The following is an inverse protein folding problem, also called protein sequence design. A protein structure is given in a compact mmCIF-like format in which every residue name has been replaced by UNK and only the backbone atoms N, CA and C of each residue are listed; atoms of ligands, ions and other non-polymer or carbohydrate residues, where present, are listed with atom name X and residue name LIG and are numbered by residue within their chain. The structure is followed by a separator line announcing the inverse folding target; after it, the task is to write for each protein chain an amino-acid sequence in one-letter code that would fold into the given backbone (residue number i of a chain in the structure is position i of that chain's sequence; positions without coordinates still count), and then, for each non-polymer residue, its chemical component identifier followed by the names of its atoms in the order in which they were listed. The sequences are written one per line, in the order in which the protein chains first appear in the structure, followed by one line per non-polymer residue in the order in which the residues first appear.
data_IF_306458907218
#
_entry.id   IF_306458907218
#
_cell.length_a   1.000
_cell.length_b   1.000
_cell.length_c   1.000
_cell.angle_alpha   90.00
_cell.angle_beta   90.00
_cell.angle_gamma   90.00
#
_symmetry.space_group_name_H-M   'P 1'
#
loop_
_entity.id
_entity.type
_entity.pdbx_description
1 polymer ?
#
# COMPACT_ATOMS: atom_id res chain seq x y z
N UNK A 1 19.91 -3.33 4.76
CA UNK A 1 20.43 -2.76 6.40
C UNK A 1 20.03 -1.70 6.92
N UNK A 2 20.81 -0.41 5.39
CA UNK A 2 20.88 0.83 5.46
C UNK A 2 19.30 1.18 5.77
N UNK A 3 18.29 0.87 5.22
CA UNK A 3 17.14 1.48 5.38
C UNK A 3 16.89 1.35 6.53
N UNK A 4 16.99 -0.07 7.53
CA UNK A 4 16.45 -0.40 8.71
C UNK A 4 17.30 0.45 9.76
N UNK A 5 18.40 0.93 9.23
CA UNK A 5 19.08 2.32 9.69
C UNK A 5 19.06 3.35 9.90
N UNK A 6 18.44 3.69 8.63
CA UNK A 6 18.05 5.03 8.43
C UNK A 6 16.36 5.54 8.83
N UNK A 7 15.62 4.19 8.72
CA UNK A 7 13.90 4.65 9.35
C UNK A 7 13.96 4.47 11.18
N UNK A 8 15.15 3.66 11.56
CA UNK A 8 15.14 2.97 12.80
C UNK A 8 13.83 1.91 13.09
N UNK A 9 13.47 1.13 11.90
CA UNK A 9 12.36 -0.09 11.73
C UNK A 9 13.54 -0.93 11.47
N UNK A 10 13.47 -2.29 12.55
CA UNK A 10 14.39 -3.30 11.74
C UNK A 10 13.83 -4.29 10.59
N UNK A 11 14.86 -4.83 9.84
CA UNK A 11 14.39 -5.95 9.11
C UNK A 11 13.03 -6.42 8.60
N UNK A 12 13.09 -7.46 9.96
CA UNK A 12 11.73 -8.13 10.05
C UNK A 12 9.94 -7.51 10.39
N UNK A 13 10.28 -6.14 10.72
CA UNK A 13 9.37 -5.34 10.38
C UNK A 13 8.88 -4.79 9.08
N UNK A 14 9.53 -5.04 8.08
CA UNK A 14 9.56 -4.40 6.98
C UNK A 14 9.33 -5.66 5.54
N UNK A 15 8.19 -4.47 4.96
CA UNK A 15 8.41 -5.42 3.28
C UNK A 15 8.38 -4.76 2.40
N UNK A 16 9.25 -4.85 1.65
CA UNK A 16 9.27 -4.14 0.02
C UNK A 16 8.04 -4.38 -0.78
N UNK A 17 7.65 -3.66 -1.54
CA UNK A 17 6.35 -4.16 -2.67
C UNK A 17 7.26 -2.99 -4.02
N UNK A 18 7.56 -3.90 -5.30
CA UNK A 18 7.50 -3.07 -6.38
C UNK A 18 6.68 -2.02 -6.68
N UNK A 19 7.42 -0.69 -6.70
CA UNK A 19 6.42 0.01 -7.66
C UNK A 19 6.35 0.00 -9.09
N UNK A 20 5.56 -0.21 -10.11
CA UNK A 20 5.16 -0.50 -11.32
C UNK A 20 4.44 0.81 -11.80
N UNK A 21 4.64 0.85 -13.10
CA UNK A 21 3.61 1.84 -13.80
C UNK A 21 3.20 1.15 -14.61
N UNK A 22 1.92 1.78 -14.94
CA UNK A 22 0.65 0.69 -15.32
C UNK A 22 0.41 1.73 -16.44
N UNK A 23 -0.14 0.62 -17.86
CA UNK A 23 -0.45 1.74 -18.78
C UNK A 23 -1.01 2.93 -18.66
N UNK A 24 -1.98 3.02 -17.75
CA UNK A 24 -2.47 4.41 -17.83
C UNK A 24 -1.42 5.02 -17.23
N UNK A 25 0.04 5.21 -17.36
CA UNK A 25 0.98 6.32 -16.62
C UNK A 25 0.84 6.58 -14.88
N UNK A 26 -0.10 5.72 -14.78
CA UNK A 26 -0.10 5.88 -12.98
C UNK A 26 0.80 4.75 -12.08
N UNK A 27 1.87 4.71 -11.12
CA UNK A 27 2.75 4.50 -10.62
C UNK A 27 1.78 3.77 -9.39
N UNK A 28 1.72 2.71 -9.27
CA UNK A 28 1.08 1.59 -8.49
C UNK A 28 2.46 0.89 -7.44
N UNK A 29 2.05 0.28 -5.93
CA UNK A 29 2.30 -1.07 -5.89
C UNK A 29 1.80 -2.35 -5.93
N UNK A 30 2.55 -3.15 -6.94
CA UNK A 30 2.24 -4.08 -7.38
C UNK A 30 2.20 -5.52 -6.90
N UNK A 31 3.75 -5.94 -6.24
CA UNK A 31 3.61 -7.11 -5.20
C UNK A 31 4.62 -6.56 -4.65
N UNK A 32 4.74 -7.68 -3.26
CA UNK A 32 5.85 -8.00 -2.83
C UNK A 32 7.11 -8.35 -3.16
N UNK A 33 8.05 -7.64 -2.96
CA UNK A 33 9.30 -8.85 -2.99
C UNK A 33 9.41 -9.94 -2.62
N UNK A 34 10.22 -11.26 -3.44
CA UNK A 34 10.77 -12.00 -2.96
C UNK A 34 12.04 -12.69 -1.89
N UNK A 35 11.87 -13.31 -1.20
CA UNK A 35 13.12 -13.43 -0.06
C UNK A 35 14.36 -13.86 -0.88
N UNK A 36 14.06 -14.16 -2.34
CA UNK A 36 15.62 -14.64 -3.26
C UNK A 36 15.91 -13.29 -3.87
N UNK A 37 14.39 -12.29 -3.58
CA UNK A 37 14.65 -11.04 -4.74
C UNK A 37 16.17 -10.48 -3.81
N UNK A 38 14.96 -9.95 -2.68
CA UNK A 38 15.87 -9.20 -1.05
C UNK A 38 17.40 -9.81 -0.63
N UNK A 39 17.70 -10.75 -1.26
CA UNK A 39 19.13 -11.33 -1.36
C UNK A 39 19.86 -10.86 -2.46
N UNK A 40 19.59 -10.28 -3.30
CA UNK A 40 20.01 -10.07 -4.48
C UNK A 40 20.75 -8.54 -4.31
N UNK A 41 21.36 -7.88 -5.48
CA UNK A 41 22.38 -6.51 -5.15
C UNK A 41 21.50 -5.87 -5.78
N UNK A 42 21.22 -4.42 -5.23
CA UNK A 42 20.16 -3.31 -5.68
C UNK A 42 20.01 -3.18 -7.39
N UNK A 43 21.63 -3.57 -7.96
CA UNK A 43 21.55 -3.24 -9.46
C UNK A 43 20.60 -4.53 -9.82
N UNK A 44 21.02 -5.88 -9.89
CA UNK A 44 20.02 -7.07 -9.72
C UNK A 44 18.66 -6.54 -9.91
N UNK A 45 18.47 -6.33 -8.95
CA UNK A 45 17.30 -5.86 -8.99
C UNK A 45 16.36 -5.01 -9.28
N UNK A 46 17.38 -4.11 -9.98
CA UNK A 46 16.81 -2.80 -11.01
C UNK A 46 16.18 -3.54 -12.45
N UNK A 47 17.08 -4.35 -12.46
CA UNK A 47 17.43 -5.07 -14.00
C UNK A 47 16.26 -5.74 -13.98
N UNK A 48 15.89 -6.85 -13.20
CA UNK A 48 14.38 -7.46 -12.95
C UNK A 48 13.05 -6.86 -13.01
N UNK A 49 13.12 -5.34 -11.71
CA UNK A 49 12.29 -4.71 -12.11
C UNK A 49 11.63 -3.79 -13.12
N UNK A 50 12.19 -3.35 -13.82
CA UNK A 50 12.20 -1.82 -14.50
C UNK A 50 12.65 -2.31 -16.20
N UNK A 51 11.63 -2.80 -17.04
CA UNK A 51 11.82 -3.30 -18.56
C UNK A 51 12.16 -2.00 -18.97
N UNK A 52 11.87 -0.96 -18.86
CA UNK A 52 12.46 0.62 -19.32
C UNK A 52 13.73 0.88 -19.36
N UNK A 53 15.11 1.06 -19.44
CA UNK A 53 16.08 1.79 -18.60
C UNK A 53 15.71 2.86 -18.28
N UNK A 54 15.34 2.97 -16.72
CA UNK A 54 15.49 3.97 -16.31
C UNK A 54 16.65 3.33 -14.35
N UNK A 55 17.60 4.35 -14.80
CA UNK A 55 18.21 4.26 -13.39
C UNK A 55 17.74 3.90 -12.31
N UNK A 56 16.93 4.24 -12.02
CA UNK A 56 15.82 4.49 -10.53
C UNK A 56 15.16 3.63 -10.58
N UNK A 57 15.27 2.41 -9.44
CA UNK A 57 14.91 1.48 -8.37
C UNK A 57 13.65 2.08 -7.73
N UNK A 58 12.51 2.04 -8.07
CA UNK A 58 11.19 2.90 -6.91
C UNK A 58 10.83 1.11 -6.40
N UNK A 59 10.79 1.64 -4.73
CA UNK A 59 9.81 0.67 -4.18
C UNK A 59 9.11 1.31 -2.82
N UNK A 60 7.77 0.43 -2.45
CA UNK A 60 6.73 0.75 -1.74
C UNK A 60 7.39 0.28 -0.61
N UNK A 61 7.91 0.86 0.72
CA UNK A 61 7.81 0.14 2.09
C UNK A 61 6.63 0.05 3.25
N UNK A 62 6.79 -1.28 3.06
CA UNK A 62 5.14 -1.63 4.07
C UNK A 62 6.12 -1.78 5.85
N UNK A 63 5.21 -1.06 6.34
CA UNK A 63 5.22 -1.00 7.75
C UNK A 63 4.21 -1.13 8.21
N UNK A 64 4.23 -1.78 9.67
CA UNK A 64 2.66 -1.77 10.38
C UNK A 64 3.54 -1.48 12.22
N UNK A 65 2.45 -0.90 12.38
CA UNK A 65 2.60 -0.39 13.72
C UNK A 65 1.59 -0.87 14.66
N UNK A 66 1.99 -1.43 15.83
CA UNK A 66 1.22 -2.24 17.20
C UNK A 66 0.45 -0.85 18.06
N UNK A 67 -0.32 -1.13 18.96
CA UNK A 67 -1.32 0.57 19.68
C UNK A 67 -0.12 0.76 20.23
N UNK A 68 1.09 0.42 20.56
CA UNK A 68 1.88 1.26 21.32
C UNK A 68 2.89 1.81 20.62
N UNK A 69 2.40 2.23 19.22
CA UNK A 69 3.27 2.73 18.02
C UNK A 69 4.39 1.67 17.67
N UNK A 70 5.02 0.63 18.29
CA UNK A 70 6.31 -0.16 17.68
C UNK A 70 5.78 -0.72 16.47
N UNK A 71 6.79 -0.97 15.98
CA UNK A 71 6.80 -1.83 14.45
C UNK A 71 7.04 -2.78 14.81
N UNK A 72 5.36 -3.44 14.15
CA UNK A 72 4.76 -5.09 14.20
C UNK A 72 5.37 -5.70 13.14
N UNK A 73 5.15 -7.15 12.96
CA UNK A 73 5.54 -8.25 11.72
C UNK A 73 4.61 -8.03 10.59
N UNK A 74 4.38 -7.12 9.51
CA UNK A 74 3.78 -7.14 8.77
C UNK A 74 2.79 -8.17 8.51
N UNK A 75 1.87 -8.05 8.33
CA UNK A 75 0.27 -9.65 8.17
C UNK A 75 0.47 -10.40 6.68
N UNK A 76 0.35 -11.28 7.38
CA UNK A 76 0.82 -12.57 6.09
C UNK A 76 -0.14 -12.20 5.23
N UNK A 77 0.27 -12.09 3.72
CA UNK A 77 -0.28 -12.01 2.57
C UNK A 77 -0.49 -13.72 1.96
N UNK A 78 -1.92 -13.93 1.60
CA UNK A 78 -2.34 -14.92 0.55
C UNK A 78 -2.09 -14.43 -0.61
N UNK A 79 -2.32 -15.61 -2.06
CA UNK A 79 -2.40 -15.01 -3.03
C UNK A 79 -4.07 -14.11 -3.56
N UNK A 80 -4.95 -14.41 -2.40
CA UNK A 80 -6.02 -13.73 -2.77
C UNK A 80 -6.22 -12.61 -1.92
N UNK A 81 -5.45 -11.99 -1.28
CA UNK A 81 -5.27 -10.79 -0.63
C UNK A 81 -4.96 -9.57 -1.19
N UNK A 82 -5.50 -8.82 -1.54
CA UNK A 82 -5.33 -7.38 -2.56
C UNK A 82 -5.36 -6.49 -1.19
N UNK A 83 -3.97 -5.21 -1.66
CA UNK A 83 -3.99 -4.31 -1.01
C UNK A 83 -4.47 -3.14 -1.53
N UNK A 84 -5.49 -2.86 -0.62
CA UNK A 84 -6.17 -1.36 -1.54
C UNK A 84 -5.70 -0.66 -0.33
N UNK A 85 -5.44 1.03 -0.84
CA UNK A 85 -5.17 2.29 -0.37
C UNK A 85 -6.24 3.19 -0.51
N UNK A 86 -6.74 3.56 0.69
CA UNK A 86 -8.36 4.47 1.05
C UNK A 86 -7.95 5.80 1.29
N UNK A 87 -8.30 6.90 0.54
CA UNK A 87 -8.34 7.80 0.09
C UNK A 87 -10.21 8.62 0.63
N UNK A 88 -9.95 9.67 1.82
CA UNK A 88 -11.49 9.89 1.92
C UNK A 88 -11.06 11.42 0.88
N UNK A 89 -12.47 11.89 0.93
CA UNK A 89 -12.45 13.61 0.37
C UNK A 89 -13.79 14.20 0.71
N UNK A 90 -12.98 15.31 1.49
CA UNK A 90 -13.90 15.97 2.07
C UNK A 90 -14.44 17.17 1.36
N UNK A 91 -15.79 17.18 0.79
CA UNK A 91 -16.47 18.08 -0.14
C UNK A 91 -16.52 19.37 0.55
N UNK A 92 -16.12 19.57 1.85
CA UNK A 92 -16.25 21.16 1.85
C UNK A 92 -14.81 22.17 2.02
N UNK A 93 -13.91 20.77 2.02
CA UNK A 93 -12.72 21.22 1.62
C UNK A 93 -11.87 21.17 0.30
N UNK A 94 -12.50 20.78 -0.29
CA UNK A 94 -12.38 19.68 -1.79
C UNK A 94 -10.99 19.08 -1.67
N UNK A 95 -10.73 18.29 -0.36
CA UNK A 95 -9.31 17.67 -0.30
C UNK A 95 -9.28 16.32 -0.29
N UNK A 96 -8.45 15.91 -0.92
CA UNK A 96 -7.99 14.27 -0.09
C UNK A 96 -7.45 13.80 0.79
N UNK A 97 -7.82 13.09 1.79
CA UNK A 97 -6.57 12.98 2.94
C UNK A 97 -6.57 11.27 2.91
N UNK A 98 -5.08 10.70 3.23
CA UNK A 98 -4.88 9.19 3.38
C UNK A 98 -5.70 8.88 4.45
N UNK A 99 -6.74 7.63 4.40
CA UNK A 99 -6.98 7.54 5.48
C UNK A 99 -6.68 5.69 6.17
N UNK A 100 -5.47 5.50 5.37
CA UNK A 100 -4.96 4.24 5.20
C UNK A 100 -5.12 3.27 4.51
N UNK A 101 -4.83 1.37 4.66
CA UNK A 101 -5.10 0.81 3.74
C UNK A 101 -5.42 -0.50 4.26
N UNK A 102 -6.15 -1.37 3.77
CA UNK A 102 -6.72 -2.76 4.01
C UNK A 102 -6.02 -3.91 2.58
N UNK A 103 -5.97 -5.06 3.82
CA UNK A 103 -5.90 -6.51 3.30
C UNK A 103 -7.66 -6.85 2.75
N UNK A 104 -7.65 -6.82 1.21
CA UNK A 104 -9.17 -7.44 1.40
C UNK A 104 -9.18 -8.76 0.53
N UNK A 105 -10.24 -9.85 0.68
CA UNK A 105 -9.96 -10.94 -0.09
C UNK A 105 -10.23 -10.26 -1.62
N UNK A 106 -9.85 -10.85 -2.67
CA UNK A 106 -10.29 -10.82 -4.52
C UNK A 106 -11.68 -10.93 -4.42
N UNK A 107 -12.44 -11.87 -3.90
CA UNK A 107 -13.64 -12.54 -4.00
C UNK A 107 -14.75 -11.69 -2.84
N UNK A 108 -14.09 -10.56 -2.12
CA UNK A 108 -14.83 -9.99 -0.83
C UNK A 108 -15.63 -8.97 -1.55
N UNK A 109 -16.82 -8.82 -1.00
CA UNK A 109 -17.57 -7.54 -1.66
C UNK A 109 -17.16 -6.06 -0.61
N UNK A 110 -17.68 -4.94 -1.21
CA UNK A 110 -17.07 -3.30 -1.13
C UNK A 110 -17.96 -3.53 0.43
N UNK A 111 -19.19 -3.82 0.82
CA UNK A 111 -19.95 -3.86 1.59
C UNK A 111 -19.08 -4.50 3.17
N UNK A 112 -18.64 -5.67 3.32
CA UNK A 112 -17.79 -5.92 4.00
C UNK A 112 -16.57 -5.72 5.04
N UNK A 113 -15.90 -4.47 3.89
CA UNK A 113 -15.14 -3.34 4.85
C UNK A 113 -15.92 -2.28 5.34
N UNK A 114 -17.08 -1.79 4.89
CA UNK A 114 -17.80 -0.42 5.22
C UNK A 114 -17.47 0.29 6.56
N UNK A 115 -17.96 -1.01 7.77
CA UNK A 115 -17.66 -0.37 9.06
C UNK A 115 -16.53 0.17 9.47
N UNK A 116 -15.48 -0.69 8.82
CA UNK A 116 -13.84 -0.55 9.14
C UNK A 116 -13.43 0.56 8.43
N UNK A 117 -14.01 0.87 7.31
CA UNK A 117 -13.74 2.12 6.33
C UNK A 117 -14.30 3.52 7.58
N UNK A 118 -15.35 3.54 7.90
CA UNK A 118 -15.91 3.75 9.03
C UNK A 118 -14.95 4.39 10.28
N UNK A 119 -14.82 3.86 10.70
CA UNK A 119 -13.50 3.64 11.67
C UNK A 119 -12.15 4.63 11.46
N UNK A 120 -11.95 3.82 10.20
CA UNK A 120 -10.08 4.63 9.76
C UNK A 120 -10.43 6.04 9.42
N UNK A 121 -11.80 6.46 8.86
CA UNK A 121 -12.46 7.73 8.43
C UNK A 121 -12.74 8.49 9.54
N UNK A 122 -12.45 7.87 10.97
CA UNK A 122 -13.36 8.31 12.08
C UNK A 122 -14.62 8.64 11.92
N UNK A 123 -15.46 8.11 11.83
CA UNK A 123 -17.14 8.36 11.48
C UNK A 123 -18.19 7.34 11.99
N UNK A 124 -19.13 7.56 12.48
CA UNK A 124 -19.85 6.43 12.96
C UNK A 124 -19.65 4.87 12.10
N UNK A 125 -19.93 3.63 12.45
CA UNK A 125 -20.03 2.64 12.15
C UNK A 125 -20.72 1.81 10.93
N UNK A 126 -21.92 2.97 11.20
CA UNK A 126 -23.60 2.91 10.72
C UNK A 126 -23.49 4.35 9.34
N UNK A 127 -22.54 5.15 9.32
CA UNK A 127 -22.52 6.04 8.62
C UNK A 127 -22.55 5.54 7.36
N UNK A 128 -23.63 6.57 6.13
CA UNK A 128 -23.55 6.27 4.95
C UNK A 128 -22.64 6.67 4.12
N UNK A 129 -21.63 5.75 3.72
CA UNK A 129 -20.54 6.19 2.71
C UNK A 129 -20.58 5.98 1.00
N UNK A 130 -19.67 6.55 0.61
CA UNK A 130 -20.31 6.24 -0.81
C UNK A 130 -18.52 5.55 -1.44
N UNK A 131 -18.67 4.70 -2.42
CA UNK A 131 -17.03 3.94 -2.50
C UNK A 131 -16.81 4.80 -4.18
N UNK A 132 -15.84 4.87 -4.51
CA UNK A 132 -14.92 5.35 -5.94
C UNK A 132 -14.28 4.59 -5.96
N UNK A 133 -13.54 4.08 -7.29
CA UNK A 133 -12.26 3.59 -7.59
C UNK A 133 -11.73 4.73 -8.98
N UNK A 134 -10.55 5.47 -8.01
CA UNK A 134 -9.42 5.91 -8.90
C UNK A 134 -9.02 5.36 -10.02
N UNK A 135 -9.39 5.29 -10.89
CA UNK A 135 -8.79 4.36 -12.41
C UNK A 135 -7.74 5.53 -12.93
N UNK A 136 -8.24 6.70 -13.52
CA UNK A 136 -7.44 7.24 -14.39
C UNK A 136 -7.82 8.62 -14.19
N UNK A 137 -6.79 10.02 -13.62
CA UNK A 137 -7.41 11.55 -13.47
C UNK A 137 -8.67 11.64 -13.30
N UNK A 138 -9.04 11.68 -12.29
CA UNK A 138 -10.05 12.69 -11.58
C UNK A 138 -9.60 12.39 -10.40
N UNK A 139 -9.88 13.38 -9.52
CA UNK A 139 -10.16 13.25 -8.03
C UNK A 139 -11.61 13.01 -7.41
N UNK A 140 -11.78 13.08 -6.48
CA UNK A 140 -12.94 13.62 -6.03
C UNK A 140 -12.58 15.24 -5.17
#
# INVERSE_FOLDING_TARGET
EEVAKEFGIPVQFQRFWLWAKRQNHTYRPNRPLTHAEETQTVGQLREVSNKVHNAELKLFLEVEKGMDLCPIAPPDKTKDDILLFFKLYDPEKEELRYVGRLFVKCTGKPSEILTRLNEMAGYDHEEDIVLYEVGLYCFL
#
